data_IF_360619340491
#
_entry.id   IF_360619340491
#
_cell.length_a   1.000
_cell.length_b   1.000
_cell.length_c   1.000
_cell.angle_alpha   90.00
_cell.angle_beta   90.00
_cell.angle_gamma   90.00
#
_symmetry.space_group_name_H-M   'P 1'
#
loop_
_entity.id
_entity.type
_entity.pdbx_description
1 polymer ?
#
# COMPACT_ATOMS: atom_id res chain seq x y z
N UNK A 1 -9.36 3.27 14.57
CA UNK A 1 -7.97 4.04 15.08
C UNK A 1 -8.27 5.02 16.01
N UNK A 2 -7.20 4.90 16.85
CA UNK A 2 -7.64 6.01 18.01
C UNK A 2 -6.18 7.12 17.91
N UNK A 3 -6.49 7.92 18.75
CA UNK A 3 -5.59 9.06 18.39
C UNK A 3 -4.18 9.17 18.27
N UNK A 4 -3.98 7.87 19.26
CA UNK A 4 -2.22 7.78 19.66
C UNK A 4 -1.76 6.97 18.53
N UNK A 5 -2.26 5.91 18.03
CA UNK A 5 -2.54 4.92 16.95
C UNK A 5 -2.28 5.79 15.49
N UNK A 6 -3.07 6.93 15.38
CA UNK A 6 -2.87 8.36 14.51
C UNK A 6 -2.10 8.82 14.55
N UNK A 7 -1.71 9.51 15.68
CA UNK A 7 -0.13 10.30 15.44
C UNK A 7 1.22 9.35 15.32
N UNK A 8 1.13 8.21 15.97
CA UNK A 8 2.44 7.30 15.48
C UNK A 8 2.20 7.16 14.12
N UNK A 9 0.87 6.69 13.50
CA UNK A 9 1.31 6.30 11.53
C UNK A 9 1.49 8.13 11.28
N UNK A 10 1.04 8.96 11.91
CA UNK A 10 1.42 10.37 11.15
C UNK A 10 3.49 10.64 11.52
N UNK A 11 3.85 10.49 12.50
CA UNK A 11 5.05 10.79 12.65
C UNK A 11 6.25 9.74 11.87
N UNK A 12 6.23 8.05 11.90
CA UNK A 12 6.41 7.28 11.38
C UNK A 12 6.57 7.64 9.72
N UNK A 13 5.06 8.07 8.96
CA UNK A 13 5.41 7.68 7.72
C UNK A 13 5.85 9.49 7.00
N UNK A 14 6.04 10.32 8.26
CA UNK A 14 6.76 11.80 7.43
C UNK A 14 7.87 11.39 7.62
N UNK A 15 8.70 10.39 7.60
CA UNK A 15 9.89 9.80 7.33
C UNK A 15 9.93 9.47 6.14
N UNK A 16 8.93 9.08 5.15
CA UNK A 16 9.23 8.16 4.33
C UNK A 16 7.77 8.64 3.19
N UNK A 17 8.65 10.43 3.25
CA UNK A 17 7.63 11.63 1.89
C UNK A 17 7.93 10.78 0.89
N UNK A 18 6.67 11.22 -0.11
CA UNK A 18 6.76 10.80 -1.50
C UNK A 18 7.44 12.02 -2.10
N UNK A 19 8.14 11.02 -3.53
CA UNK A 19 8.77 11.86 -4.18
C UNK A 19 8.06 12.94 -5.01
N UNK A 20 8.05 14.28 -5.10
CA UNK A 20 7.74 15.20 -5.69
C UNK A 20 7.53 15.22 -6.93
N UNK A 21 6.52 15.23 -7.48
CA UNK A 21 6.12 15.44 -9.61
C UNK A 21 6.30 14.39 -9.73
N UNK A 22 6.30 13.37 -8.97
CA UNK A 22 6.38 12.05 -9.38
C UNK A 22 4.89 10.48 -9.38
N UNK A 23 4.00 10.60 -10.25
CA UNK A 23 2.67 9.98 -9.49
C UNK A 23 3.41 8.15 -9.92
N UNK A 24 3.27 7.49 -9.09
CA UNK A 24 3.42 6.08 -9.34
C UNK A 24 2.09 5.63 -9.73
N UNK A 25 2.23 4.33 -10.87
CA UNK A 25 1.12 3.38 -10.78
C UNK A 25 1.66 2.03 -10.78
N UNK A 26 0.22 1.02 -10.16
CA UNK A 26 0.45 -0.05 -9.88
C UNK A 26 0.18 -0.42 -10.98
N UNK A 27 1.13 -1.73 -11.71
CA UNK A 27 0.28 -2.56 -12.51
C UNK A 27 0.82 -4.01 -12.47
N UNK A 28 0.38 -4.78 -13.43
CA UNK A 28 0.90 -6.17 -13.26
C UNK A 28 2.35 -6.68 -12.44
N UNK A 29 2.90 -5.67 -12.55
CA UNK A 29 4.13 -6.32 -12.07
C UNK A 29 4.24 -5.36 -10.42
N UNK A 30 3.39 -4.85 -10.00
CA UNK A 30 3.28 -4.22 -8.69
C UNK A 30 4.00 -2.49 -9.32
N UNK A 31 4.34 -1.68 -8.44
CA UNK A 31 5.45 -0.74 -8.60
C UNK A 31 6.38 -0.82 -9.05
N UNK A 32 7.54 0.05 -10.70
CA UNK A 32 8.71 -0.33 -10.51
C UNK A 32 8.99 1.00 -11.28
N UNK A 33 10.02 1.17 -10.67
CA UNK A 33 10.70 2.35 -10.73
C UNK A 33 12.33 2.50 -10.45
N UNK A 34 13.00 3.64 -11.16
CA UNK A 34 14.30 3.49 -10.51
C UNK A 34 14.11 3.93 -9.08
N UNK A 35 15.12 3.06 -8.52
CA UNK A 35 15.39 2.77 -6.64
C UNK A 35 15.19 3.72 -5.84
N UNK A 36 15.97 4.91 -6.53
CA UNK A 36 15.54 6.47 -5.49
C UNK A 36 14.13 6.74 -5.26
N UNK A 37 12.85 6.42 -6.03
CA UNK A 37 12.00 6.82 -6.39
C UNK A 37 10.84 6.08 -5.11
N UNK A 38 11.27 4.69 -5.24
CA UNK A 38 10.81 3.70 -4.63
C UNK A 38 10.45 3.52 -2.95
N UNK A 39 10.96 4.55 -2.19
CA UNK A 39 11.50 4.51 -0.65
C UNK A 39 10.17 4.58 -0.23
N UNK A 40 8.91 5.61 -0.40
CA UNK A 40 8.13 5.94 0.03
C UNK A 40 6.88 4.71 -0.23
N UNK A 41 7.00 4.52 -1.44
CA UNK A 41 6.03 3.58 -2.12
C UNK A 41 6.00 1.70 -1.30
N UNK A 42 7.24 1.57 -0.94
CA UNK A 42 7.71 0.30 -0.21
C UNK A 42 7.28 -0.11 0.92
N UNK A 43 7.49 1.69 1.79
CA UNK A 43 6.70 1.77 3.11
C UNK A 43 5.44 1.66 3.27
N UNK A 44 4.52 2.53 1.95
CA UNK A 44 3.02 2.30 1.45
C UNK A 44 2.89 1.46 1.31
N UNK A 45 2.78 0.26 0.59
CA UNK A 45 2.58 -0.78 0.55
C UNK A 45 2.89 -1.85 1.41
N UNK A 46 4.00 -1.75 2.31
CA UNK A 46 3.67 -2.82 3.81
C UNK A 46 2.40 -2.75 4.43
N UNK A 47 2.15 -0.90 4.64
CA UNK A 47 0.62 -0.40 5.05
C UNK A 47 -0.59 -1.71 4.72
N UNK A 48 -0.12 -1.12 2.83
CA UNK A 48 -1.20 -2.06 2.18
C UNK A 48 -1.80 -3.46 2.66
N UNK A 49 -0.36 -4.26 2.71
CA UNK A 49 -0.40 -5.65 2.77
C UNK A 49 -1.04 -6.11 4.45
N UNK A 50 -0.77 -4.93 5.81
CA UNK A 50 -1.31 -5.43 6.67
C UNK A 50 -3.01 -4.71 6.52
N UNK A 51 -3.18 -4.13 6.06
CA UNK A 51 -4.70 -4.13 5.79
C UNK A 51 -5.47 -5.41 4.41
N UNK A 52 -4.69 -5.72 3.48
CA UNK A 52 -4.95 -7.11 3.07
C UNK A 52 -5.39 -7.81 3.77
N UNK A 53 -4.26 -8.21 4.70
CA UNK A 53 -4.45 -9.40 5.72
C UNK A 53 -5.40 -9.25 6.46
N UNK A 54 -5.89 -8.17 7.17
CA UNK A 54 -6.57 -8.12 8.01
C UNK A 54 -8.33 -8.20 7.47
N UNK A 55 -8.01 -7.86 6.37
CA UNK A 55 -9.39 -7.74 5.24
C UNK A 55 -9.45 -9.47 4.99
N UNK A 56 -8.59 -10.16 4.71
CA UNK A 56 -8.60 -11.47 4.25
C UNK A 56 -8.29 -12.76 5.14
N UNK A 57 -8.42 -12.08 6.21
CA UNK A 57 -7.79 -12.71 7.56
C UNK A 57 -6.44 -14.08 7.05
N UNK A 58 -5.72 -13.84 6.28
CA UNK A 58 -4.83 -14.65 5.55
C UNK A 58 -3.20 -13.48 5.81
N UNK A 59 -2.08 -14.80 5.68
CA UNK A 59 -0.73 -14.08 4.77
C UNK A 59 -0.87 -13.44 3.50
N UNK A 60 -0.25 -12.23 3.35
CA UNK A 60 -0.17 -11.43 2.46
C UNK A 60 1.70 -11.41 2.12
N UNK A 61 2.11 -11.80 0.99
CA UNK A 61 3.19 -11.73 0.21
C UNK A 61 3.87 -10.54 0.28
N UNK A 62 5.21 -9.99 0.11
CA UNK A 62 5.68 -8.94 -0.46
C UNK A 62 6.97 -9.73 -1.57
N UNK A 63 7.09 -9.04 -2.99
CA UNK A 63 8.10 -9.49 -2.99
C UNK A 63 8.89 -7.73 -3.77
N UNK A 64 10.03 -7.98 -3.06
CA UNK A 64 11.01 -6.68 -3.90
C UNK A 64 12.16 -7.46 -5.23
N UNK A 65 11.91 -6.83 -5.98
CA UNK A 65 12.36 -7.24 -6.96
C UNK A 65 12.25 -6.04 -8.21
N UNK A 66 13.62 -6.22 -9.25
CA UNK A 66 13.27 -5.31 -10.70
C UNK A 66 13.14 -6.37 -11.92
N UNK A 67 13.10 -7.67 -11.56
CA UNK A 67 12.96 -8.83 -12.30
C UNK A 67 14.39 -8.81 -13.55
N UNK A 68 13.92 -8.62 -14.70
CA UNK A 68 14.87 -8.25 -16.04
C UNK A 68 14.88 -6.99 -16.24
N UNK A 69 14.73 -5.58 -15.24
CA UNK A 69 14.95 -4.62 -15.42
C UNK A 69 16.49 -3.92 -15.41
N UNK A 70 16.73 -2.57 -15.21
CA UNK A 70 18.06 -2.19 -14.85
C UNK A 70 18.60 -2.35 -13.90
N UNK A 71 19.73 -2.39 -13.31
CA UNK A 71 20.17 -2.22 -12.10
C UNK A 71 19.93 -1.05 -10.95
N UNK A 72 19.21 0.22 -11.74
CA UNK A 72 19.08 1.14 -11.73
C UNK A 72 17.39 0.99 -10.81
N UNK A 73 16.99 -0.23 -11.31
CA UNK A 73 15.42 -0.19 -11.25
C UNK A 73 15.19 -0.99 -9.72
N UNK A 74 14.02 -1.13 -9.16
CA UNK A 74 13.71 -1.91 -8.09
C UNK A 74 12.01 -1.99 -8.37
N UNK A 75 11.48 -3.16 -7.95
CA UNK A 75 10.27 -2.87 -7.53
C UNK A 75 9.42 -3.54 -6.36
N UNK A 76 8.24 -3.22 -6.01
CA UNK A 76 7.43 -4.17 -5.50
C UNK A 76 5.57 -4.38 -5.73
N UNK A 77 5.82 -5.56 -5.20
CA UNK A 77 4.68 -6.08 -5.53
C UNK A 77 4.34 -7.16 -4.86
N UNK A 78 2.49 -6.72 -4.23
CA UNK A 78 1.57 -7.70 -3.45
C UNK A 78 1.06 -9.35 -3.92
N UNK A 79 1.53 -10.06 -3.08
CA UNK A 79 0.80 -11.48 -3.64
C UNK A 79 -0.12 -11.74 -2.89
N UNK A 80 -1.49 -12.33 -3.19
CA UNK A 80 -2.69 -12.80 -2.88
C UNK A 80 -2.10 -13.72 -1.75
N UNK A 81 -3.44 -14.21 -0.46
CA UNK A 81 -3.19 -15.93 -0.18
C UNK A 81 -3.01 -16.40 -0.79
N UNK A 82 -3.44 -16.85 -2.03
CA UNK A 82 -3.30 -18.02 -3.17
C UNK A 82 -2.20 -17.84 -4.12
N UNK A 83 -0.77 -17.10 -3.42
CA UNK A 83 0.47 -16.86 -4.27
C UNK A 83 0.23 -16.15 -5.34
N UNK A 84 -1.07 -15.56 -5.42
CA UNK A 84 -1.48 -15.11 -6.77
C UNK A 84 -1.12 -13.67 -6.57
N UNK A 85 -1.14 -12.60 -7.86
CA UNK A 85 -1.32 -11.20 -8.07
C UNK A 85 -2.55 -10.59 -7.13
N UNK A 86 -2.38 -9.95 -6.49
CA UNK A 86 -3.16 -8.67 -6.12
C UNK A 86 -4.49 -8.71 -7.09
N UNK A 87 -5.63 -8.75 -6.36
CA UNK A 87 -6.97 -8.63 -6.84
C UNK A 87 -7.07 -7.34 -7.78
N UNK A 88 -7.55 -7.01 -8.73
CA UNK A 88 -7.67 -6.08 -9.14
C UNK A 88 -8.43 -4.98 -8.54
N UNK A 89 -9.64 -5.14 -7.95
CA UNK A 89 -9.55 -4.29 -6.86
C UNK A 89 -9.10 -3.64 -5.97
N UNK A 90 -8.20 -3.77 -6.07
CA UNK A 90 -6.67 -3.24 -4.68
C UNK A 90 -5.89 -2.51 -5.42
N UNK A 91 -5.89 -2.70 -6.48
CA UNK A 91 -4.46 -1.70 -7.05
C UNK A 91 -4.63 -0.33 -7.21
N UNK A 92 -6.22 -0.11 -7.27
CA UNK A 92 -6.75 1.57 -6.85
C UNK A 92 -6.09 1.96 -5.61
N UNK A 93 -6.38 1.03 -4.74
CA UNK A 93 -5.56 1.47 -3.11
C UNK A 93 -4.32 1.40 -3.05
N UNK A 94 -4.02 0.64 -4.04
CA UNK A 94 -2.21 0.78 -3.39
C UNK A 94 -2.04 2.10 -4.64
N UNK A 95 -2.09 2.51 -5.57
CA UNK A 95 -2.01 3.52 -6.21
C UNK A 95 -2.46 4.73 -4.97
N UNK A 96 -3.32 4.93 -4.53
CA UNK A 96 -4.02 6.05 -3.88
C UNK A 96 -3.08 5.94 -2.40
N UNK A 97 -2.22 4.67 -1.60
CA UNK A 97 -1.70 5.13 -0.33
C UNK A 97 -0.27 5.54 -1.12
N UNK A 98 0.03 5.28 -2.06
CA UNK A 98 1.46 5.09 -2.99
C UNK A 98 1.55 6.87 -3.21
N UNK A 99 0.80 6.95 -3.63
CA UNK A 99 1.16 8.64 -4.25
C UNK A 99 -0.40 9.77 -3.09
N UNK A 100 -0.13 9.48 -2.05
CA UNK A 100 -1.20 10.62 -0.86
C UNK A 100 0.37 11.63 -0.95
N UNK A 101 -0.24 12.77 -0.78
CA UNK A 101 0.88 14.10 -1.08
C UNK A 101 1.35 13.94 0.55
N UNK A 102 0.55 13.68 1.91
CA UNK A 102 1.41 13.96 2.95
C UNK A 102 0.87 12.89 3.75
N UNK A 103 1.76 12.53 5.25
CA UNK A 103 1.37 11.77 6.36
C UNK A 103 -0.15 11.82 6.81
N UNK A 104 -0.80 13.02 6.59
CA UNK A 104 -1.95 13.05 7.11
C UNK A 104 -2.76 12.57 5.98
N UNK A 105 -2.75 12.73 4.83
CA UNK A 105 -3.78 12.55 3.84
C UNK A 105 -3.30 10.98 3.35
N UNK A 106 -2.69 10.13 3.84
CA UNK A 106 -1.81 9.04 3.86
C UNK A 106 -3.13 8.22 4.63
N UNK A 107 -2.91 8.79 6.18
CA UNK A 107 -3.38 8.24 7.41
C UNK A 107 -5.30 8.29 7.10
N UNK A 108 -5.80 9.11 6.41
CA UNK A 108 -6.74 9.62 5.74
C UNK A 108 -7.51 8.63 5.07
N UNK A 109 -6.85 8.23 3.93
CA UNK A 109 -6.55 6.97 2.72
C UNK A 109 -6.91 5.78 3.48
N UNK A 110 -5.98 5.35 4.63
CA UNK A 110 -6.01 4.19 5.09
C UNK A 110 -7.41 4.03 6.31
N UNK A 111 -7.68 5.21 7.03
CA UNK A 111 -9.08 5.18 7.49
C UNK A 111 -10.11 4.94 6.82
N UNK A 112 -9.87 5.74 5.59
CA UNK A 112 -11.51 5.80 4.54
C UNK A 112 -11.33 3.65 4.40
N UNK A 113 -10.44 3.03 3.96
CA UNK A 113 -10.09 1.80 3.51
C UNK A 113 -11.05 1.11 4.44
N UNK A 114 -9.80 1.09 5.76
CA UNK A 114 -10.55 0.74 6.84
C UNK A 114 -11.66 0.17 7.30
N UNK A 115 -12.51 1.50 7.39
CA UNK A 115 -13.98 1.78 7.20
C UNK A 115 -14.91 0.86 6.32
N UNK A 116 -14.42 1.30 5.61
CA UNK A 116 -15.25 0.45 4.09
C UNK A 116 -15.34 -0.84 4.38
N UNK A 117 -13.95 -1.73 4.62
CA UNK A 117 -14.35 -3.15 5.08
C UNK A 117 -14.85 -3.51 6.40
N UNK A 118 -15.29 -2.34 6.89
CA UNK A 118 -15.62 -3.28 8.63
C UNK A 118 -17.00 -2.90 7.97
N UNK A 119 -17.65 -1.76 7.24
CA UNK A 119 -18.99 -1.38 6.84
C UNK A 119 -19.47 -2.78 5.64
N UNK A 120 -18.95 -2.85 4.80
CA UNK A 120 -18.78 -4.36 4.11
C UNK A 120 -18.80 -5.70 4.86
N UNK A 121 -18.08 -5.77 5.87
CA UNK A 121 -18.26 -7.16 6.85
C UNK A 121 -19.67 -7.02 7.52
N UNK A 122 -20.20 -6.05 7.93
CA UNK A 122 -21.19 -5.83 8.50
C UNK A 122 -22.81 -6.58 7.67
N UNK A 123 -22.66 -6.13 6.32
CA UNK A 123 -23.66 -6.13 5.83
C UNK A 123 -23.78 -7.94 5.39
N UNK A 124 -22.32 -8.42 4.93
CA UNK A 124 -22.40 -9.88 4.82
C UNK A 124 -22.50 -10.65 5.86
N UNK A 125 -22.65 -10.58 6.87
CA UNK A 125 -22.65 -11.05 7.89
C UNK A 125 -24.37 -11.11 8.47
N UNK A 126 -25.10 -10.48 8.39
CA UNK A 126 -26.36 -10.23 8.47
C UNK A 126 -28.02 -10.95 7.80
#
# INVERSE_FOLDING_TARGET
>A
MNDKQRSILIDISSRFSPPQGVKLSYGTSGFRADASLLESAVYRVGLLAALRSLKTRAVIGLMITASHNEISDNGIKVADPSGGMLTQDWEPFAESLANAPDSYTLVEVMSHLSWLFSLFMHFLNS
#
